data_IF_348145823265
#
_entry.id   IF_348145823265
#
_cell.length_a   1.000
_cell.length_b   1.000
_cell.length_c   1.000
_cell.angle_alpha   90.00
_cell.angle_beta   90.00
_cell.angle_gamma   90.00
#
_symmetry.space_group_name_H-M   'P 1'
#
loop_
_entity.id
_entity.type
_entity.pdbx_description
1 polymer ?
#
# COMPACT_ATOMS: atom_id res chain seq x y z
N UNK A 1 -5.04 -16.27 1.11
CA UNK A 1 -5.11 -15.10 1.58
C UNK A 1 -6.70 -14.29 1.64
N UNK A 2 -6.97 -14.85 0.20
CA UNK A 2 -8.30 -13.86 0.07
C UNK A 2 -9.53 -15.10 0.82
N UNK A 3 -9.59 -16.42 1.13
CA UNK A 3 -10.73 -17.17 1.70
C UNK A 3 -10.47 -16.19 3.47
N UNK A 4 -8.97 -15.78 3.61
CA UNK A 4 -9.40 -15.41 5.28
C UNK A 4 -9.65 -13.62 5.07
N UNK A 5 -9.96 -13.42 4.45
CA UNK A 5 -11.05 -11.68 3.96
C UNK A 5 -12.53 -12.39 3.75
N UNK A 6 -12.62 -13.14 3.62
CA UNK A 6 -14.07 -13.79 3.24
C UNK A 6 -14.90 -14.27 4.57
N UNK A 7 -14.03 -14.75 5.27
CA UNK A 7 -14.43 -15.49 6.44
C UNK A 7 -14.21 -14.06 7.08
N UNK A 8 -13.72 -12.71 6.76
CA UNK A 8 -14.41 -11.69 7.86
C UNK A 8 -15.25 -10.61 7.17
N UNK A 9 -16.21 -11.73 6.77
CA UNK A 9 -17.38 -10.76 5.92
C UNK A 9 -17.17 -9.02 4.84
N UNK A 10 -15.60 -9.51 4.30
CA UNK A 10 -15.65 -8.68 3.30
C UNK A 10 -16.25 -8.68 2.15
N UNK A 11 -17.01 -6.88 1.86
CA UNK A 11 -17.61 -7.24 0.61
C UNK A 11 -17.21 -7.43 -0.41
N UNK A 12 -17.84 -7.91 -1.50
CA UNK A 12 -17.29 -8.17 -2.89
C UNK A 12 -16.30 -7.31 -3.39
N UNK A 13 -16.22 -5.61 -3.57
CA UNK A 13 -15.34 -4.93 -3.85
C UNK A 13 -14.06 -4.86 -2.91
N UNK A 14 -14.39 -5.82 -1.87
CA UNK A 14 -12.66 -5.42 -0.74
C UNK A 14 -11.96 -6.31 -1.13
N UNK A 15 -12.53 -7.15 -2.44
CA UNK A 15 -11.84 -8.45 -2.79
C UNK A 15 -11.01 -8.24 -4.01
N UNK A 16 -11.40 -7.39 -4.76
CA UNK A 16 -10.83 -6.54 -5.45
C UNK A 16 -9.15 -5.86 -5.66
N UNK A 17 -8.42 -6.42 -4.66
CA UNK A 17 -7.34 -5.97 -4.52
C UNK A 17 -6.32 -5.80 -5.55
N UNK A 18 -5.11 -5.35 -6.27
CA UNK A 18 -4.25 -5.79 -6.77
C UNK A 18 -2.98 -6.29 -5.75
N UNK A 19 -2.87 -7.68 -6.74
CA UNK A 19 -1.47 -8.46 -6.36
C UNK A 19 -0.20 -8.14 -7.50
N UNK A 20 0.93 -7.98 -6.40
CA UNK A 20 2.16 -7.36 -7.04
C UNK A 20 2.90 -8.65 -6.28
N UNK A 21 4.00 -8.75 -6.92
CA UNK A 21 4.87 -9.91 -6.91
C UNK A 21 6.39 -8.81 -6.62
N UNK A 22 7.29 -9.07 -5.84
CA UNK A 22 8.47 -8.77 -5.40
C UNK A 22 9.98 -9.74 -4.94
N UNK A 23 11.19 -9.05 -5.44
CA UNK A 23 12.22 -9.79 -4.55
C UNK A 23 12.75 -8.79 -4.28
N UNK A 24 12.84 -8.67 -2.98
CA UNK A 24 13.28 -8.17 -2.25
C UNK A 24 15.14 -7.93 -2.31
N UNK A 25 15.54 -9.45 -2.57
CA UNK A 25 17.07 -9.27 -2.49
C UNK A 25 17.21 -9.03 -3.83
N UNK A 26 16.71 -9.13 -5.06
CA UNK A 26 17.08 -8.36 -6.75
C UNK A 26 16.72 -7.62 -6.58
N UNK A 27 16.06 -6.79 -6.14
CA UNK A 27 15.45 -5.46 -5.96
C UNK A 27 14.51 -5.38 -7.31
N UNK A 28 13.46 -6.33 -7.69
CA UNK A 28 12.49 -6.22 -8.74
C UNK A 28 11.00 -6.50 -8.14
N UNK A 29 9.99 -5.76 -9.05
CA UNK A 29 8.87 -5.99 -8.74
C UNK A 29 7.85 -6.55 -10.04
N UNK A 30 7.07 -7.21 -10.01
CA UNK A 30 6.28 -7.56 -11.33
C UNK A 30 4.58 -7.51 -11.34
N UNK A 31 3.77 -7.70 -12.13
CA UNK A 31 2.49 -8.15 -11.58
C UNK A 31 2.03 -9.07 -12.50
N UNK A 32 3.08 -9.55 -13.06
CA UNK A 32 3.17 -11.12 -13.71
C UNK A 32 3.87 -12.20 -12.82
N UNK A 33 3.81 -13.08 -11.86
CA UNK A 33 4.81 -14.08 -11.53
C UNK A 33 5.74 -14.97 -12.91
N UNK A 34 5.48 -14.79 -13.96
CA UNK A 34 5.84 -15.63 -14.72
C UNK A 34 7.00 -14.68 -15.86
N UNK A 35 6.61 -13.49 -15.52
CA UNK A 35 8.01 -12.52 -16.15
C UNK A 35 8.50 -11.50 -14.91
N UNK A 36 9.67 -11.96 -14.99
CA UNK A 36 10.58 -11.18 -14.34
C UNK A 36 10.86 -9.81 -14.49
N UNK A 37 10.69 -9.21 -13.36
CA UNK A 37 10.62 -7.61 -13.05
C UNK A 37 11.77 -7.26 -13.26
N UNK A 38 12.53 -5.79 -13.91
CA UNK A 38 13.54 -5.38 -13.81
C UNK A 38 13.89 -4.51 -12.85
N UNK A 39 12.98 -3.35 -12.23
CA UNK A 39 13.10 -2.94 -10.84
C UNK A 39 11.98 -2.86 -10.13
N UNK A 40 12.05 -2.01 -9.26
CA UNK A 40 10.41 -1.51 -8.22
C UNK A 40 9.62 -0.51 -8.79
N UNK A 41 9.56 -0.29 -9.61
CA UNK A 41 8.54 1.00 -10.19
C UNK A 41 7.31 0.25 -10.58
N UNK A 42 7.34 -0.92 -10.80
CA UNK A 42 5.64 -1.27 -10.57
C UNK A 42 5.03 -1.29 -9.35
N UNK A 43 6.03 -1.85 -8.20
CA UNK A 43 5.15 -1.44 -7.25
C UNK A 43 4.99 0.08 -6.26
N UNK A 44 5.99 1.13 -7.43
CA UNK A 44 5.49 2.63 -6.69
C UNK A 44 4.77 2.52 -7.31
N UNK A 45 4.18 2.51 -8.79
CA UNK A 45 3.35 2.93 -9.66
C UNK A 45 2.12 2.47 -9.00
N UNK A 46 1.99 0.96 -8.12
CA UNK A 46 0.69 0.48 -8.07
C UNK A 46 0.06 0.72 -6.67
N UNK A 47 0.90 1.78 -6.50
CA UNK A 47 0.69 2.04 -4.84
C UNK A 47 -0.23 3.79 -5.06
N UNK A 48 0.93 4.36 -6.04
CA UNK A 48 0.42 5.90 -6.39
C UNK A 48 -1.04 5.66 -7.30
N UNK A 49 -1.49 4.49 -7.82
CA UNK A 49 -2.61 4.51 -8.56
C UNK A 49 -3.96 4.20 -7.50
N UNK A 50 -3.22 3.08 -6.86
CA UNK A 50 -4.28 2.50 -5.63
C UNK A 50 -4.44 3.25 -4.75
N UNK A 51 -3.98 4.03 -4.09
CA UNK A 51 -3.37 4.60 -2.49
C UNK A 51 -4.01 5.91 -3.20
N UNK A 52 -5.29 6.60 -2.51
CA UNK A 52 -5.90 7.80 -2.87
C UNK A 52 -4.68 8.91 -1.79
N UNK A 53 -5.00 10.03 -2.73
CA UNK A 53 -4.02 10.76 -1.76
C UNK A 53 -4.71 11.60 -0.59
N UNK A 54 -4.03 11.74 0.45
CA UNK A 54 -4.32 12.58 1.83
C UNK A 54 -5.67 13.56 1.81
N UNK A 55 -6.62 13.06 2.35
CA UNK A 55 -7.82 14.44 2.35
C UNK A 55 -7.24 15.59 3.34
N UNK A 56 -7.18 16.85 2.71
CA UNK A 56 -7.61 17.95 3.74
C UNK A 56 -7.59 19.54 3.23
N UNK A 57 -7.36 20.23 4.05
CA UNK A 57 -7.71 21.78 3.38
C UNK A 57 -6.19 22.45 3.67
N UNK A 58 -5.24 22.93 2.34
CA UNK A 58 -4.21 23.18 2.79
C UNK A 58 -4.30 24.49 3.36
N UNK A 59 -5.00 25.31 3.29
CA UNK A 59 -5.42 26.97 3.17
C UNK A 59 -6.32 26.89 4.85
N UNK A 60 -6.28 25.94 5.32
CA UNK A 60 -6.87 25.98 6.83
C UNK A 60 -5.69 25.95 7.90
N UNK A 61 -6.40 26.43 9.21
CA UNK A 61 -5.03 26.40 10.27
C UNK A 61 -4.72 25.08 10.09
N UNK A 62 -3.85 24.75 10.93
CA UNK A 62 -2.65 23.04 10.91
C UNK A 62 -3.53 22.11 11.83
N UNK A 63 -3.84 20.84 11.23
CA UNK A 63 -4.49 20.19 12.60
C UNK A 63 -3.67 18.79 12.25
N UNK A 64 -3.26 18.78 13.35
CA UNK A 64 -2.80 16.94 13.20
C UNK A 64 -3.37 16.12 14.64
N UNK A 65 -3.21 15.10 14.19
CA UNK A 65 -3.76 14.30 15.20
C UNK A 65 -2.26 12.80 15.78
N UNK A 66 -2.13 13.29 17.02
CA UNK A 66 -0.77 12.35 17.80
C UNK A 66 -1.68 11.22 17.70
N UNK A 67 -1.26 9.96 16.51
CA UNK A 67 -1.91 8.04 16.48
C UNK A 67 -0.47 7.54 17.49
N UNK A 68 0.52 7.75 17.96
CA UNK A 68 2.07 7.41 18.42
C UNK A 68 2.47 8.21 19.18
N UNK A 69 3.01 7.98 20.06
CA UNK A 69 3.65 8.68 21.05
C UNK A 69 5.22 8.26 21.47
N UNK A 70 6.21 8.62 20.67
CA UNK A 70 7.23 8.38 21.41
C UNK A 70 8.38 8.89 22.30
N UNK A 71 9.32 8.84 22.84
CA UNK A 71 10.14 9.44 23.56
C UNK A 71 11.56 8.79 23.75
N UNK A 72 11.97 10.16 23.53
CA UNK A 72 13.55 9.50 23.28
C UNK A 72 14.45 10.51 24.69
N UNK A 73 15.29 9.29 25.61
CA UNK A 73 16.11 10.20 26.20
C UNK A 73 17.55 10.58 26.07
N UNK A 74 17.92 10.22 24.97
CA UNK A 74 19.32 10.39 24.47
C UNK A 74 20.09 11.39 24.62
#
# INVERSE_FOLDING_TARGET
>A
VFDLFVELEAKSWQLDFPIIYTSARQGIATMDPMKPGKDMEPLFELVKNEIPAPTGKPELPLQLQIVTLDYDDS
#
